data_IF_487707253403
#
_entry.id   IF_487707253403
#
_cell.length_a   1.000
_cell.length_b   1.000
_cell.length_c   1.000
_cell.angle_alpha   90.00
_cell.angle_beta   90.00
_cell.angle_gamma   90.00
#
_symmetry.space_group_name_H-M   'P 1'
#
loop_
_entity.id
_entity.type
_entity.pdbx_description
1 polymer ?
#
# COMPACT_ATOMS: atom_id res chain seq x y z
N UNK A 1 7.28 10.65 9.93
CA UNK A 1 7.22 9.42 9.56
C UNK A 1 7.61 8.38 9.37
N UNK A 2 7.84 6.98 10.01
CA UNK A 2 8.30 5.99 10.20
C UNK A 2 8.13 5.05 8.92
N UNK A 3 9.04 4.51 8.10
CA UNK A 3 8.85 3.48 7.44
C UNK A 3 9.32 1.91 7.12
N UNK A 4 8.63 1.20 7.76
CA UNK A 4 9.47 -0.14 7.63
C UNK A 4 9.99 -0.66 6.80
N UNK A 5 11.05 -1.46 6.68
CA UNK A 5 11.63 -2.45 5.54
C UNK A 5 11.32 -3.55 5.64
N UNK A 6 11.41 -4.67 4.58
CA UNK A 6 11.37 -5.90 4.59
C UNK A 6 12.55 -6.49 4.47
N UNK A 7 13.53 -6.82 5.23
CA UNK A 7 14.78 -7.50 5.32
C UNK A 7 14.53 -8.61 4.00
N UNK A 8 13.41 -9.28 3.79
CA UNK A 8 12.62 -10.47 3.04
C UNK A 8 12.94 -9.41 1.21
N UNK A 9 12.57 -8.39 1.15
CA UNK A 9 12.50 -7.95 -0.06
C UNK A 9 14.05 -7.24 -0.26
N UNK A 10 14.21 -6.46 0.72
CA UNK A 10 15.88 -5.38 0.29
C UNK A 10 16.79 -5.74 -0.56
N UNK A 11 16.84 -7.49 -0.42
CA UNK A 11 17.73 -8.37 -1.46
C UNK A 11 17.30 -8.12 -2.66
N UNK A 12 16.30 -7.78 -3.32
CA UNK A 12 15.90 -7.04 -4.48
C UNK A 12 15.67 -5.72 -4.93
N UNK A 13 16.30 -5.46 -5.11
CA UNK A 13 16.63 -3.76 -5.94
C UNK A 13 16.00 -3.84 -6.85
N UNK A 14 15.29 -4.60 -7.16
CA UNK A 14 13.91 -4.14 -8.45
C UNK A 14 12.36 -3.98 -7.43
N UNK A 15 12.65 -4.41 -6.58
CA UNK A 15 11.62 -4.30 -5.30
C UNK A 15 11.39 -3.07 -4.33
N UNK A 16 10.60 -2.44 -4.58
CA UNK A 16 10.40 -0.65 -3.66
C UNK A 16 9.06 -1.77 -2.83
N UNK A 17 9.90 -1.75 -1.25
CA UNK A 17 8.45 -2.13 -0.09
C UNK A 17 8.64 -1.17 0.82
N UNK A 18 7.36 -0.65 1.82
CA UNK A 18 7.22 0.26 2.52
C UNK A 18 5.96 0.00 3.48
N UNK A 19 6.25 -0.66 4.67
CA UNK A 19 5.00 -0.14 5.79
C UNK A 19 4.83 0.70 6.61
N UNK A 20 4.03 1.48 6.53
CA UNK A 20 3.91 2.72 7.02
C UNK A 20 3.67 2.21 8.71
N UNK A 21 3.93 3.19 9.80
CA UNK A 21 3.80 3.45 11.04
C UNK A 21 2.70 4.27 11.54
N UNK A 22 2.00 4.58 12.36
CA UNK A 22 1.23 5.48 12.92
C UNK A 22 1.98 6.50 13.51
N UNK A 23 3.14 6.54 13.66
CA UNK A 23 4.07 7.67 14.12
C UNK A 23 4.57 8.49 13.03
N UNK A 24 4.44 9.75 12.97
CA UNK A 24 4.19 10.86 11.69
C UNK A 24 3.28 11.92 12.03
N UNK A 25 3.19 12.61 11.00
CA UNK A 25 2.47 13.98 11.50
C UNK A 25 0.62 13.59 11.68
N UNK A 26 0.14 14.38 12.15
CA UNK A 26 -1.09 14.38 12.51
C UNK A 26 -1.24 14.01 14.04
N UNK A 27 -2.54 13.99 14.76
CA UNK A 27 -2.63 14.20 16.06
C UNK A 27 -3.94 13.26 16.05
N UNK A 28 -4.44 12.81 17.35
CA UNK A 28 -5.31 11.88 18.12
C UNK A 28 -6.90 12.70 17.60
N UNK A 29 -7.85 11.03 17.21
CA UNK A 29 -7.21 10.04 16.83
C UNK A 29 -6.57 9.50 15.88
N UNK A 30 -6.31 10.20 14.93
CA UNK A 30 -5.82 9.36 14.06
C UNK A 30 -4.33 9.36 13.93
N UNK A 31 -3.28 10.59 14.01
CA UNK A 31 -2.03 10.58 13.91
C UNK A 31 -1.52 10.44 12.16
N UNK A 32 -0.67 9.72 11.96
CA UNK A 32 -0.15 9.15 10.44
C UNK A 32 -1.15 8.68 9.94
N UNK A 33 -2.42 8.64 9.66
CA UNK A 33 -3.47 7.60 9.04
C UNK A 33 -3.51 7.84 7.61
N UNK A 34 -3.68 6.52 6.55
CA UNK A 34 -3.77 6.65 5.52
C UNK A 34 -4.80 6.31 4.53
N UNK A 35 -6.21 6.32 5.50
CA UNK A 35 -7.38 5.11 5.13
C UNK A 35 -8.49 6.85 4.93
N UNK A 36 -8.95 6.71 3.80
CA UNK A 36 -10.39 7.32 3.75
C UNK A 36 -11.40 7.21 3.96
N UNK A 37 -11.69 5.96 4.52
CA UNK A 37 -12.85 5.71 4.95
C UNK A 37 -13.12 4.99 6.90
N UNK A 38 -12.20 5.93 7.74
CA UNK A 38 -12.29 6.07 9.10
C UNK A 38 -12.85 7.71 9.74
N UNK A 39 -13.35 8.75 8.83
CA UNK A 39 -13.60 9.72 9.12
C UNK A 39 -12.76 11.36 9.41
N UNK A 40 -11.36 10.68 9.08
CA UNK A 40 -10.19 11.51 9.02
C UNK A 40 -10.56 12.57 7.92
N UNK A 41 -9.71 13.64 7.97
CA UNK A 41 -9.69 14.62 7.25
C UNK A 41 -9.09 14.39 6.33
N UNK A 42 -9.57 14.06 4.91
CA UNK A 42 -9.43 13.47 3.82
C UNK A 42 -8.66 14.61 2.79
N UNK A 43 -8.22 15.82 2.60
CA UNK A 43 -6.90 16.39 2.02
C UNK A 43 -6.16 16.08 2.73
N UNK A 44 -6.14 15.96 4.84
CA UNK A 44 -4.86 15.67 5.29
C UNK A 44 -4.56 14.19 4.87
N UNK A 45 -5.26 13.20 4.69
CA UNK A 45 -5.14 11.68 4.55
C UNK A 45 -4.49 11.71 3.00
N UNK A 46 -5.00 12.48 1.99
CA UNK A 46 -4.43 12.66 0.78
C UNK A 46 -2.76 13.00 0.70
N UNK A 47 -2.43 13.81 1.15
CA UNK A 47 -1.31 14.77 1.84
C UNK A 47 -0.51 13.68 2.38
N UNK A 48 -0.59 13.17 3.50
CA UNK A 48 -0.02 11.86 4.18
C UNK A 48 0.45 10.80 3.40
N UNK A 49 -0.32 10.71 2.25
CA UNK A 49 -0.60 9.37 1.34
C UNK A 49 0.47 10.40 0.21
N UNK A 50 0.34 11.31 -0.12
CA UNK A 50 1.40 11.45 -1.46
C UNK A 50 3.05 11.65 -1.00
N UNK A 51 3.11 12.27 0.76
CA UNK A 51 3.85 12.00 1.62
C UNK A 51 4.60 10.89 1.60
N UNK A 52 4.08 9.83 1.70
CA UNK A 52 4.02 8.08 1.73
C UNK A 52 4.69 7.84 0.56
N UNK A 53 4.20 7.84 -0.59
CA UNK A 53 4.57 7.77 -1.60
C UNK A 53 5.97 8.42 -2.36
N UNK A 54 5.70 9.32 -2.22
CA UNK A 54 7.01 10.13 -2.11
C UNK A 54 8.42 10.05 -1.89
N UNK A 55 8.15 9.17 -0.73
CA UNK A 55 9.67 8.60 0.10
C UNK A 55 9.38 7.45 -0.20
N UNK A 56 8.97 6.93 -1.18
CA UNK A 56 9.18 5.89 -1.67
C UNK A 56 9.37 5.63 -3.35
N UNK A 57 9.65 6.92 -3.75
CA UNK A 57 9.81 7.00 -5.16
C UNK A 57 8.51 6.03 -5.66
N UNK A 58 7.53 5.82 -5.64
CA UNK A 58 6.50 5.29 -6.13
C UNK A 58 5.08 6.00 -6.49
N UNK A 59 4.92 5.99 -8.36
CA UNK A 59 4.43 7.32 -8.60
C UNK A 59 2.90 6.40 -9.32
N UNK A 60 2.59 5.29 -9.42
CA UNK A 60 1.19 4.70 -9.90
C UNK A 60 1.12 3.95 -8.86
N UNK A 61 -0.40 4.26 -8.27
CA UNK A 61 -0.77 3.55 -7.40
C UNK A 61 -1.78 2.37 -7.87
N UNK A 62 -2.08 1.21 -7.61
CA UNK A 62 -3.32 0.53 -7.80
C UNK A 62 -4.02 0.39 -6.15
N UNK A 63 -5.30 0.71 -5.61
CA UNK A 63 -5.74 0.68 -4.44
C UNK A 63 -7.16 0.37 -4.57
N UNK A 64 -7.55 -0.85 -3.74
CA UNK A 64 -9.16 -1.48 -3.66
C UNK A 64 -9.58 -1.29 -2.45
N UNK A 65 -11.03 -1.32 -2.47
CA UNK A 65 -11.97 -1.35 -1.01
C UNK A 65 -11.68 -3.03 -0.51
N UNK A 66 -11.35 -3.13 0.63
CA UNK A 66 -11.74 -4.01 1.32
C UNK A 66 -12.76 -4.49 2.01
N UNK A 67 -13.15 -5.64 1.78
CA UNK A 67 -14.46 -6.07 2.00
C UNK A 67 -14.22 -7.06 3.42
N UNK A 68 -13.10 -7.37 3.27
CA UNK A 68 -13.13 -9.34 4.42
C UNK A 68 -13.55 -10.49 3.37
N UNK A 69 -13.14 -10.28 1.96
CA UNK A 69 -13.51 -11.56 1.76
C UNK A 69 -12.45 -12.58 0.76
N UNK A 70 -12.46 -12.90 0.27
CA UNK A 70 -11.01 -13.83 -0.47
C UNK A 70 -11.14 -13.38 -1.94
N UNK A 71 -11.09 -12.27 -2.31
CA UNK A 71 -11.55 -12.15 -3.64
C UNK A 71 -9.51 -11.17 -4.34
N UNK A 72 -9.31 -11.74 -5.03
CA UNK A 72 -7.50 -11.24 -5.77
C UNK A 72 -8.08 -10.97 -7.14
N UNK A 73 -7.82 -9.67 -6.96
CA UNK A 73 -7.96 -8.84 -8.59
C UNK A 73 -6.55 -8.74 -8.83
N UNK A 74 -6.19 -9.08 -10.52
CA UNK A 74 -5.41 -8.44 -11.27
C UNK A 74 -5.33 -7.00 -11.68
N UNK A 75 -4.24 -6.37 -11.34
CA UNK A 75 -4.22 -4.32 -11.72
C UNK A 75 -3.10 -4.81 -12.48
N UNK A 76 -2.97 -4.09 -14.05
CA UNK A 76 -2.26 -2.99 -14.92
C UNK A 76 -2.22 -1.53 -14.76
N UNK A 77 -3.00 -0.73 -13.93
CA UNK A 77 -2.54 0.15 -14.00
C UNK A 77 -2.81 1.03 -12.62
N UNK A 78 -2.87 2.05 -12.23
CA UNK A 78 -2.64 2.82 -11.10
C UNK A 78 -4.20 3.48 -10.64
N UNK A 79 -4.67 3.42 -9.30
CA UNK A 79 -6.19 3.96 -9.71
C UNK A 79 -7.09 2.90 -8.65
N UNK A 80 -8.23 3.31 -8.45
CA UNK A 80 -9.19 2.55 -7.99
C UNK A 80 -9.95 0.94 -8.73
N UNK A 81 -9.37 -0.01 -7.61
CA UNK A 81 -9.36 -1.28 -8.35
C UNK A 81 -10.37 -1.91 -8.09
N UNK A 82 -11.20 -1.29 -7.91
CA UNK A 82 -12.59 -1.68 -7.10
C UNK A 82 -12.68 -2.95 -5.67
N UNK A 83 -13.70 -3.43 -5.25
CA UNK A 83 -13.66 -4.11 -4.57
C UNK A 83 -12.78 -5.51 -4.70
N UNK A 84 -11.97 -5.82 -3.73
CA UNK A 84 -11.15 -6.77 -3.24
C UNK A 84 -10.33 -7.07 -1.89
N UNK A 85 -9.71 -8.00 -1.94
CA UNK A 85 -8.98 -8.17 -0.67
C UNK A 85 -7.54 -8.28 -0.92
N UNK A 86 -7.08 -8.75 -1.76
CA UNK A 86 -5.87 -8.93 -2.15
C UNK A 86 -5.63 -7.84 -4.09
N UNK A 87 -4.50 -7.63 -4.65
CA UNK A 87 -3.98 -7.18 -5.96
C UNK A 87 -3.03 -7.94 -6.07
N UNK A 88 -2.68 -8.46 -7.41
CA UNK A 88 -1.55 -9.23 -8.23
C UNK A 88 -1.40 -8.20 -9.54
N UNK A 89 -0.15 -8.02 -9.55
CA UNK A 89 0.44 -7.53 -11.01
C UNK A 89 1.71 -7.74 -10.99
N UNK A 90 2.13 -7.75 -12.57
CA UNK A 90 3.29 -7.94 -13.63
C UNK A 90 3.81 -6.52 -13.98
N UNK A 91 3.23 -5.48 -13.98
CA UNK A 91 3.39 -4.41 -14.34
C UNK A 91 4.77 -3.78 -13.38
N UNK A 92 5.86 -3.28 -14.19
CA UNK A 92 6.84 -2.40 -13.55
C UNK A 92 6.22 -1.49 -13.33
N UNK A 93 6.74 -0.47 -11.30
CA UNK A 93 6.65 0.83 -11.67
C UNK A 93 5.59 0.88 -10.88
N UNK A 94 4.21 -0.18 -10.85
CA UNK A 94 2.75 -0.37 -10.78
C UNK A 94 2.97 -1.00 -9.26
N UNK A 95 2.74 -0.19 -7.96
CA UNK A 95 2.81 -0.52 -6.42
C UNK A 95 1.27 -0.67 -6.15
N UNK A 96 1.23 -1.75 -4.88
CA UNK A 96 -0.05 -1.65 -4.70
C UNK A 96 -0.48 -1.65 -3.14
N UNK A 97 -1.42 -0.42 -2.83
CA UNK A 97 -1.83 -0.25 -1.49
C UNK A 97 -2.38 -1.31 -0.87
N UNK A 98 -1.88 -1.60 0.42
CA UNK A 98 -2.70 -2.45 1.40
C UNK A 98 -3.23 -1.85 2.35
N UNK A 99 -4.42 -1.91 3.10
CA UNK A 99 -5.02 -0.89 4.14
C UNK A 99 -5.11 -2.39 5.35
N UNK A 100 -4.35 -1.99 6.68
CA UNK A 100 -4.62 -2.92 7.89
C UNK A 100 -4.28 -1.67 9.55
N UNK A 101 -5.25 -2.17 10.11
CA UNK A 101 -4.89 -1.90 11.37
C UNK A 101 -6.01 -3.27 12.06
N UNK A 102 -4.83 -3.83 12.97
CA UNK A 102 -4.96 -5.00 13.80
C UNK A 102 -4.95 -6.46 12.33
N UNK A 103 -5.61 -6.04 11.17
CA UNK A 103 -5.51 -7.30 10.07
C UNK A 103 -4.13 -7.58 9.78
N UNK A 104 -4.21 -8.94 9.43
CA UNK A 104 -2.66 -9.44 9.10
C UNK A 104 -2.40 -8.91 7.69
N UNK A 105 -1.32 -8.49 7.26
CA UNK A 105 -0.98 -8.18 5.74
C UNK A 105 -0.06 -9.07 4.93
N UNK A 106 -0.23 -9.42 4.35
CA UNK A 106 0.32 -10.26 3.69
C UNK A 106 1.25 -10.04 2.32
N UNK A 107 2.07 -10.11 2.04
CA UNK A 107 2.90 -9.04 0.85
C UNK A 107 3.95 -10.38 0.04
N UNK A 108 4.10 -10.75 -1.22
CA UNK A 108 4.29 -11.77 -1.92
C UNK A 108 5.31 -11.21 -3.02
N UNK A 109 6.30 -11.58 -3.32
CA UNK A 109 6.76 -11.59 -4.51
C UNK A 109 7.25 -12.85 -5.33
N UNK A 110 7.23 -12.86 -6.56
CA UNK A 110 7.48 -14.29 -7.66
C UNK A 110 8.83 -13.56 -8.32
N UNK A 111 9.99 -13.77 -8.35
CA UNK A 111 11.27 -13.14 -8.39
C UNK A 111 11.32 -13.62 -9.65
N UNK A 112 10.99 -14.98 -10.90
CA UNK A 112 11.21 -15.31 -12.37
C UNK A 112 10.18 -14.55 -12.79
N UNK A 113 9.37 -14.32 -12.87
CA UNK A 113 8.25 -13.43 -13.76
C UNK A 113 7.96 -11.99 -13.41
N UNK A 114 8.47 -11.89 -11.66
CA UNK A 114 8.85 -10.44 -11.36
C UNK A 114 7.30 -9.92 -11.14
N UNK A 115 6.48 -11.03 -10.50
CA UNK A 115 4.89 -10.80 -9.85
C UNK A 115 4.94 -10.36 -8.35
N UNK A 116 4.61 -8.94 -8.17
CA UNK A 116 3.97 -8.87 -6.80
C UNK A 116 2.70 -9.10 -6.56
N UNK A 117 2.10 -9.46 -5.68
CA UNK A 117 0.61 -9.49 -4.59
C UNK A 117 1.07 -8.91 -3.28
N UNK A 118 -0.12 -8.81 -2.72
CA UNK A 118 -1.36 -8.50 -1.18
C UNK A 118 -2.21 -7.99 -1.19
#
# INVERSE_FOLDING_TARGET
MIILKSHLFNQYPEITFGFSTKSGPGEAPYFFNLSLSVGDDPEKVLERRNNFFEALCIKHIAYQKQVHGNTVKYVDHGGYAGESDAMITDKPGLGLLISAADCTSIYIYEKNKKIIAG
#
